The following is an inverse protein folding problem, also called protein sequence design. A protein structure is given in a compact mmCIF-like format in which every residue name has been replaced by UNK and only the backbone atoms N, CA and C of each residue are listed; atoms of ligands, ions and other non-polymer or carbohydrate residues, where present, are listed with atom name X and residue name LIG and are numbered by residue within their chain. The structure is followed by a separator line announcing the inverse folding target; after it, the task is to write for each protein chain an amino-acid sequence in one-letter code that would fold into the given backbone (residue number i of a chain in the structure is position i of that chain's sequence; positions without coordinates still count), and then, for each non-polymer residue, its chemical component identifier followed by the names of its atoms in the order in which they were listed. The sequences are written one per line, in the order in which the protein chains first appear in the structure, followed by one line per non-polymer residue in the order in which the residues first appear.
data_IF_052937973744
#
_entry.id   IF_052937973744
#
_cell.length_a   1.000
_cell.length_b   1.000
_cell.length_c   1.000
_cell.angle_alpha   90.00
_cell.angle_beta   90.00
_cell.angle_gamma   90.00
#
_symmetry.space_group_name_H-M   'P 1'
#
loop_
_entity.id
_entity.type
_entity.pdbx_description
1 polymer ?
#
# COMPACT_ATOMS: atom_id res chain seq x y z
N UNK A 1 -19.62 10.77 16.35
CA UNK A 1 -18.60 11.66 16.88
C UNK A 1 -17.99 9.93 16.86
N UNK A 2 -17.42 9.52 16.47
CA UNK A 2 -15.94 8.39 16.42
C UNK A 2 -15.11 9.03 16.55
N UNK A 3 -14.99 8.09 18.08
CA UNK A 3 -13.56 8.64 19.00
C UNK A 3 -12.05 8.34 17.74
N UNK A 4 -11.25 9.95 17.80
CA UNK A 4 -9.95 9.96 17.15
C UNK A 4 -8.99 9.21 18.24
N UNK A 5 -9.62 8.20 19.07
CA UNK A 5 -8.23 7.32 20.09
C UNK A 5 -8.37 5.26 19.10
N UNK A 6 -10.01 5.43 18.27
CA UNK A 6 -9.12 4.12 17.56
C UNK A 6 -8.59 4.20 16.02
N UNK A 7 -8.43 5.34 15.55
CA UNK A 7 -7.61 5.25 14.15
C UNK A 7 -6.09 5.16 14.38
N UNK A 8 -5.15 5.92 15.64
CA UNK A 8 -4.18 6.17 15.70
C UNK A 8 -3.50 4.22 15.99
N UNK A 9 -4.50 3.16 16.82
CA UNK A 9 -4.08 1.76 17.11
C UNK A 9 -4.65 1.11 15.80
N UNK A 10 -5.02 1.77 14.53
CA UNK A 10 -5.27 1.09 12.75
C UNK A 10 -4.12 1.32 12.26
N UNK A 11 -3.15 2.25 12.37
CA UNK A 11 -1.84 2.09 11.65
C UNK A 11 -0.42 1.47 11.36
N UNK A 12 -0.21 1.00 10.40
CA UNK A 12 0.77 0.33 10.03
C UNK A 12 1.83 0.49 11.24
N UNK A 13 2.76 1.05 11.27
CA UNK A 13 3.62 2.02 12.45
C UNK A 13 3.02 1.05 13.21
N UNK A 14 1.57 1.43 14.25
CA UNK A 14 1.55 0.60 14.77
C UNK A 14 1.58 -0.96 15.13
N UNK A 15 1.24 -1.12 13.87
CA UNK A 15 0.50 -2.73 14.05
C UNK A 15 2.33 -3.16 14.16
N UNK A 16 3.22 -2.93 13.32
CA UNK A 16 4.65 -3.74 13.13
C UNK A 16 5.39 -3.30 14.79
N UNK A 17 5.00 -2.18 15.38
CA UNK A 17 5.79 -1.85 16.47
C UNK A 17 5.53 -2.55 17.32
N UNK A 18 4.76 -3.38 17.22
CA UNK A 18 4.78 -4.72 18.33
C UNK A 18 6.00 -5.91 18.51
N UNK A 19 7.05 -5.95 17.32
CA UNK A 19 8.05 -6.83 17.36
C UNK A 19 6.97 -7.81 16.78
N UNK A 20 5.89 -8.36 17.09
CA UNK A 20 5.45 -9.67 16.35
C UNK A 20 4.93 -9.22 15.03
N UNK A 21 5.25 -11.03 14.45
CA UNK A 21 4.64 -10.90 13.37
C UNK A 21 2.97 -10.91 12.94
N UNK A 22 2.74 -9.89 12.25
CA UNK A 22 1.03 -9.73 12.18
C UNK A 22 0.78 -10.36 10.89
N UNK A 23 -0.22 -11.20 10.97
CA UNK A 23 -0.83 -12.29 9.98
C UNK A 23 -1.94 -10.94 8.88
N UNK A 24 -1.55 -10.83 7.89
CA UNK A 24 -2.84 -10.31 6.74
C UNK A 24 -3.11 -11.05 5.75
N UNK A 25 -4.39 -10.65 5.17
CA UNK A 25 -4.86 -11.34 4.11
C UNK A 25 -5.22 -10.46 3.17
N UNK A 26 -5.27 -10.34 1.77
CA UNK A 26 -5.51 -10.00 0.88
C UNK A 26 -7.35 -10.14 0.13
N UNK A 27 -7.74 -9.06 -0.10
CA UNK A 27 -8.85 -9.32 -1.37
C UNK A 27 -8.76 -8.20 -2.38
N UNK A 28 -9.79 -8.42 -3.19
CA UNK A 28 -9.86 -8.07 -4.36
C UNK A 28 -11.25 -7.83 -4.60
N UNK A 29 -11.79 -6.73 -5.26
CA UNK A 29 -13.08 -6.49 -5.50
C UNK A 29 -13.80 -7.63 -6.40
N UNK A 30 -14.82 -7.74 -6.44
CA UNK A 30 -15.10 -9.25 -6.71
C UNK A 30 -16.42 -8.41 -8.02
N UNK A 31 -16.64 -9.11 -8.84
CA UNK A 31 -16.85 -8.60 -10.32
C UNK A 31 -18.79 -8.94 -10.17
N UNK A 32 -19.19 -9.36 -9.33
CA UNK A 32 -20.93 -9.69 -9.15
C UNK A 32 -21.32 -9.97 -8.26
N UNK A 33 -22.26 -9.59 -7.52
CA UNK A 33 -23.23 -9.46 -6.22
C UNK A 33 -22.85 -10.56 -5.90
N UNK A 34 -22.82 -11.90 -6.55
CA UNK A 34 -22.52 -13.38 -5.61
C UNK A 34 -20.78 -13.57 -5.25
N UNK A 35 -20.11 -12.27 -6.28
CA UNK A 35 -19.05 -12.49 -5.57
C UNK A 35 -18.31 -11.71 -4.25
N UNK A 36 -19.34 -10.48 -4.02
CA UNK A 36 -19.04 -10.14 -3.01
C UNK A 36 -19.74 -10.88 -2.01
N UNK A 37 -20.79 -11.50 -1.62
CA UNK A 37 -21.39 -12.57 -0.61
C UNK A 37 -20.07 -13.10 -0.39
N UNK A 38 -20.01 -14.19 -1.13
CA UNK A 38 -19.01 -15.19 -1.50
C UNK A 38 -17.38 -14.77 -0.84
N UNK A 39 -17.13 -13.33 -0.75
CA UNK A 39 -15.74 -12.77 -0.28
C UNK A 39 -16.05 -12.44 1.33
N UNK A 40 -17.14 -11.60 1.81
CA UNK A 40 -17.43 -11.27 3.05
C UNK A 40 -17.81 -12.30 3.46
N UNK A 41 -18.13 -13.80 3.17
CA UNK A 41 -18.40 -15.34 4.06
C UNK A 41 -16.98 -15.59 4.10
N UNK A 42 -16.16 -15.86 3.53
CA UNK A 42 -14.77 -15.90 3.18
C UNK A 42 -14.03 -14.91 4.43
N UNK A 43 -13.78 -13.78 4.59
CA UNK A 43 -13.64 -12.82 5.42
C UNK A 43 -13.96 -13.09 7.34
N UNK A 44 -15.34 -13.53 6.74
CA UNK A 44 -15.54 -14.38 8.03
C UNK A 44 -15.00 -15.05 9.11
N UNK A 45 -14.88 -16.21 7.87
CA UNK A 45 -14.43 -17.02 8.56
C UNK A 45 -12.67 -16.92 8.58
N UNK A 46 -12.01 -16.32 7.78
CA UNK A 46 -10.32 -15.57 8.52
C UNK A 46 -10.34 -14.72 9.54
N UNK A 47 -11.48 -14.33 10.10
CA UNK A 47 -11.25 -13.46 11.31
C UNK A 47 -10.66 -14.78 12.72
N UNK A 48 -11.06 -16.02 12.75
CA UNK A 48 -10.61 -17.26 13.44
C UNK A 48 -9.01 -16.73 13.37
N UNK A 49 -8.42 -16.51 12.79
CA UNK A 49 -6.77 -16.18 12.46
C UNK A 49 -6.28 -15.01 13.24
N UNK A 50 -7.35 -14.16 13.55
CA UNK A 50 -7.28 -12.91 14.25
C UNK A 50 -5.74 -12.26 13.44
N UNK A 51 -6.59 -11.72 12.30
CA UNK A 51 -5.50 -11.17 11.56
C UNK A 51 -5.49 -9.64 12.24
N UNK A 52 -4.10 -9.38 11.83
CA UNK A 52 -3.56 -7.81 12.42
C UNK A 52 -4.19 -6.08 11.22
N UNK A 53 -4.77 -6.74 10.15
CA UNK A 53 -5.34 -5.87 9.11
C UNK A 53 -5.81 -6.98 7.72
N UNK A 54 -6.41 -6.37 6.95
CA UNK A 54 -6.85 -6.73 5.28
C UNK A 54 -6.16 -5.61 4.20
N UNK A 55 -5.96 -6.24 3.50
CA UNK A 55 -5.60 -5.20 2.24
C UNK A 55 -6.58 -5.63 1.48
N UNK A 56 -7.15 -4.54 0.25
CA UNK A 56 -7.95 -4.83 -0.83
C UNK A 56 -7.31 -3.94 -2.07
N UNK A 57 -7.21 -4.88 -3.05
CA UNK A 57 -6.69 -3.95 -4.33
C UNK A 57 -7.40 -3.00 -5.12
N UNK A 58 -6.35 -2.50 -5.57
CA UNK A 58 -7.30 -1.45 -6.73
C UNK A 58 -7.37 -2.09 -7.91
N UNK A 59 -8.70 -1.94 -8.50
CA UNK A 59 -8.83 -2.73 -9.71
C UNK A 59 -7.95 -2.01 -10.62
N UNK A 60 -7.86 -3.06 -11.50
CA UNK A 60 -6.71 -2.84 -12.67
C UNK A 60 -7.50 -1.99 -13.84
N UNK A 61 -6.28 -1.03 -14.09
CA UNK A 61 -7.03 -0.12 -15.23
C UNK A 61 -7.46 1.11 -14.49
N UNK A 62 -7.62 1.40 -13.28
CA UNK A 62 -8.64 2.53 -12.76
C UNK A 62 -9.67 2.61 -12.89
N UNK A 63 -10.47 1.65 -12.92
CA UNK A 63 -12.06 1.28 -13.61
C UNK A 63 -12.85 1.36 -12.16
N UNK A 64 -12.19 1.19 -10.60
CA UNK A 64 -12.95 0.86 -9.48
C UNK A 64 -12.86 1.36 -8.27
N UNK A 65 -12.54 2.89 -8.31
CA UNK A 65 -12.00 3.76 -7.56
C UNK A 65 -12.78 3.47 -6.37
N UNK A 66 -14.21 3.48 -6.57
CA UNK A 66 -15.55 3.06 -5.40
C UNK A 66 -15.24 1.64 -4.81
N UNK A 67 -15.36 0.68 -5.21
CA UNK A 67 -15.62 -0.63 -4.47
C UNK A 67 -14.37 -0.75 -3.19
N UNK A 68 -13.63 -0.42 -3.76
CA UNK A 68 -12.16 -0.67 -2.66
C UNK A 68 -12.47 -0.04 -1.76
N UNK A 69 -12.85 1.18 -1.48
CA UNK A 69 -13.51 2.35 -0.23
C UNK A 69 -14.69 1.47 0.18
N UNK A 70 -15.13 0.90 -0.37
CA UNK A 70 -16.60 0.24 0.31
C UNK A 70 -16.43 -0.91 0.75
N UNK A 71 -15.36 -1.80 0.24
CA UNK A 71 -15.14 -2.93 0.94
C UNK A 71 -14.61 -3.12 2.15
N UNK A 72 -13.32 -1.75 2.20
CA UNK A 72 -12.70 -1.66 3.39
C UNK A 72 -13.52 -1.23 4.34
N UNK A 73 -14.56 -0.16 3.98
CA UNK A 73 -15.56 0.59 4.75
C UNK A 73 -16.30 -0.93 5.96
N UNK A 74 -16.66 -1.73 4.92
CA UNK A 74 -17.48 -2.89 5.64
C UNK A 74 -16.71 -3.72 6.03
N UNK A 75 -15.31 -4.05 5.88
CA UNK A 75 -14.53 -5.42 6.50
C UNK A 75 -14.32 -4.67 7.78
N UNK A 76 -13.66 -2.87 8.34
CA UNK A 76 -14.12 -1.94 9.03
C UNK A 76 -15.16 -2.39 10.08
N UNK A 77 -16.27 -1.93 9.79
CA UNK A 77 -17.50 -2.11 10.21
C UNK A 77 -18.02 -3.27 11.31
N UNK A 78 -17.88 -4.86 10.11
CA UNK A 78 -17.88 -5.77 10.33
C UNK A 78 -17.43 -6.39 11.78
N UNK A 79 -15.79 -6.11 11.64
CA UNK A 79 -14.90 -6.68 12.24
C UNK A 79 -14.07 -6.16 13.24
N UNK A 80 -14.36 -4.39 13.01
CA UNK A 80 -13.21 -3.60 14.05
C UNK A 80 -11.46 -3.82 13.54
N UNK A 81 -11.49 -4.24 12.26
CA UNK A 81 -10.35 -5.14 12.21
C UNK A 81 -9.43 -3.82 11.09
N UNK A 82 -7.88 -3.51 11.56
CA UNK A 82 -7.21 -2.82 10.13
C UNK A 82 -7.22 -2.60 8.91
N UNK A 83 -7.40 -1.97 7.95
CA UNK A 83 -7.91 -2.49 6.45
C UNK A 83 -6.36 -1.15 5.73
N UNK A 84 -5.78 -1.65 4.93
CA UNK A 84 -5.09 -0.73 3.82
C UNK A 84 -5.87 -1.03 1.96
N UNK A 85 -6.10 0.05 1.75
CA UNK A 85 -6.28 0.22 0.44
C UNK A 85 -5.64 0.47 -0.28
N UNK A 86 -5.80 -0.30 -1.59
CA UNK A 86 -4.56 0.03 -2.40
C UNK A 86 -4.80 1.42 -3.59
N UNK A 87 -4.04 2.11 -3.65
CA UNK A 87 -4.53 3.43 -4.60
C UNK A 87 -2.86 3.46 -5.55
N UNK A 88 -3.47 3.44 -6.86
CA UNK A 88 -2.57 3.79 -8.27
C UNK A 88 -2.62 5.04 -8.21
N UNK A 89 -1.36 5.21 -9.24
CA UNK A 89 -1.44 6.47 -10.28
C UNK A 89 -2.17 6.17 -11.32
N UNK A 90 -2.30 5.21 -11.85
CA UNK A 90 -2.76 5.02 -13.77
C UNK A 90 -4.02 5.63 -13.35
N UNK A 91 -4.07 6.20 -14.57
CA UNK A 91 -5.49 7.02 -15.33
C UNK A 91 -5.44 8.04 -14.13
N UNK A 92 -5.03 8.71 -13.60
CA UNK A 92 -5.56 9.52 -12.39
C UNK A 92 -4.60 10.56 -12.34
N UNK A 93 -5.58 11.94 -12.58
CA UNK A 93 -4.91 13.14 -12.21
C UNK A 93 -5.07 13.25 -10.54
N UNK A 94 -4.19 14.30 -9.58
CA UNK A 94 -3.58 14.93 -8.73
C UNK A 94 -4.67 14.85 -8.02
N UNK A 95 -5.62 15.85 -8.39
CA UNK A 95 -6.70 16.16 -8.27
C UNK A 95 -8.17 14.68 -7.53
N UNK A 96 -7.60 13.74 -8.66
CA UNK A 96 -8.44 12.51 -8.33
C UNK A 96 -8.31 11.91 -7.32
N UNK A 97 -6.72 11.75 -7.48
CA UNK A 97 -6.66 11.14 -6.09
C UNK A 97 -6.48 11.72 -4.53
N UNK A 98 -6.82 13.10 -4.87
CA UNK A 98 -6.34 13.79 -3.56
C UNK A 98 -8.21 13.58 -3.32
N UNK A 99 -9.08 13.92 -3.96
CA UNK A 99 -10.23 13.30 -3.74
C UNK A 99 -10.47 11.86 -3.20
N UNK A 100 -10.26 10.89 -3.58
CA UNK A 100 -9.80 9.70 -3.36
C UNK A 100 -9.64 9.63 -2.03
N UNK A 101 -8.36 10.28 -2.04
CA UNK A 101 -7.90 10.54 -0.45
C UNK A 101 -8.77 10.57 0.70
N UNK A 102 -9.21 11.85 0.47
CA UNK A 102 -10.70 12.90 1.20
C UNK A 102 -11.63 11.60 1.56
N UNK A 103 -11.71 10.69 0.92
CA UNK A 103 -12.49 9.98 0.90
C UNK A 103 -12.59 8.67 1.88
N UNK A 104 -11.20 8.60 1.70
CA UNK A 104 -10.36 7.63 2.38
C UNK A 104 -10.58 7.61 3.76
N UNK A 105 -10.11 8.61 3.96
CA UNK A 105 -10.16 9.24 5.83
C UNK A 105 -11.55 10.01 5.99
N UNK A 106 -12.14 10.50 5.25
CA UNK A 106 -13.64 10.73 5.70
C UNK A 106 -14.19 8.92 5.78
N UNK A 107 -13.91 8.12 5.50
CA UNK A 107 -14.67 6.56 5.84
C UNK A 107 -13.86 6.03 7.20
N UNK A 108 -12.75 6.51 7.51
CA UNK A 108 -11.66 6.28 8.80
C UNK A 108 -10.67 5.21 8.45
N UNK A 109 -10.58 5.32 6.83
CA UNK A 109 -9.17 4.32 6.46
C UNK A 109 -8.36 4.78 6.90
N UNK A 110 -7.33 4.06 7.64
CA UNK A 110 -6.02 4.75 7.92
C UNK A 110 -4.53 4.24 7.27
N UNK A 111 -4.67 3.25 6.63
CA UNK A 111 -3.56 2.91 5.63
C UNK A 111 -3.54 2.65 4.35
N UNK A 112 -2.89 3.45 3.10
CA UNK A 112 -3.04 3.71 2.04
C UNK A 112 -1.74 2.77 1.18
N UNK A 113 -1.77 1.59 0.39
CA UNK A 113 -1.03 0.51 -0.14
C UNK A 113 -0.56 1.72 -1.61
N UNK A 114 0.20 2.80 -1.85
CA UNK A 114 0.84 3.93 -2.41
C UNK A 114 1.27 2.89 -3.59
N UNK A 115 0.81 2.63 -4.81
CA UNK A 115 1.54 2.10 -6.19
C UNK A 115 1.06 2.85 -7.38
N UNK A 116 2.12 2.59 -8.28
CA UNK A 116 2.07 3.81 -9.44
C UNK A 116 1.05 2.99 -10.14
N UNK A 117 0.83 1.17 -10.56
CA UNK A 117 -0.32 0.58 -11.46
C UNK A 117 0.53 0.18 -12.56
N UNK A 118 0.04 -0.66 -12.81
CA UNK A 118 0.21 -1.41 -14.23
C UNK A 118 -0.25 -0.81 -15.48
N UNK A 119 0.30 -1.06 -16.70
CA UNK A 119 -0.52 -0.80 -17.77
C UNK A 119 -1.49 -0.75 -17.86
N UNK A 120 -2.72 0.19 -18.61
CA UNK A 120 -4.01 -0.03 -18.55
C UNK A 120 -4.06 -1.41 -19.84
N UNK A 121 -5.06 -2.21 -20.03
CA UNK A 121 -5.35 -3.51 -20.58
C UNK A 121 -4.95 -2.87 -21.99
N UNK A 122 -3.63 -3.55 -22.87
CA UNK A 122 -3.85 -3.20 -23.98
C UNK A 122 -2.80 -1.76 -24.68
N UNK A 123 -2.51 -1.89 -23.01
CA UNK A 123 -0.98 -0.66 -23.10
C UNK A 123 0.25 -1.24 -22.99
N UNK A 124 1.59 -1.20 -23.83
CA UNK A 124 2.71 -2.24 -23.37
C UNK A 124 3.15 -1.47 -22.34
N UNK A 125 3.00 0.06 -22.28
CA UNK A 125 3.73 0.91 -21.06
C UNK A 125 3.14 1.56 -20.27
N UNK A 126 3.29 2.01 -19.43
CA UNK A 126 2.87 3.09 -18.45
C UNK A 126 2.75 4.30 -18.83
N UNK A 127 1.67 4.88 -18.99
CA UNK A 127 1.74 6.66 -19.34
C UNK A 127 0.86 7.40 -18.32
N UNK A 128 1.79 8.45 -17.67
CA UNK A 128 0.83 8.87 -16.89
C UNK A 128 -0.03 10.04 -17.81
N UNK A 129 -1.24 10.32 -17.10
CA UNK A 129 -2.22 11.61 -17.73
C UNK A 129 -1.55 13.24 -17.34
N UNK A 130 -1.86 13.54 -17.82
CA UNK A 130 -1.88 15.23 -17.93
C UNK A 130 -1.95 15.54 -16.24
N UNK A 131 -0.87 16.44 -15.66
CA UNK A 131 -1.44 16.66 -14.23
C UNK A 131 -1.92 15.31 -13.14
N UNK A 132 -1.34 13.82 -14.02
CA UNK A 132 -1.08 13.22 -12.98
C UNK A 132 0.25 12.51 -12.60
N UNK A 133 0.26 11.22 -11.67
CA UNK A 133 1.70 10.90 -11.18
C UNK A 133 2.42 9.82 -11.62
N UNK A 134 3.71 9.82 -12.33
CA UNK A 134 4.17 8.60 -12.69
C UNK A 134 5.10 7.26 -11.86
N UNK A 135 5.12 7.90 -10.95
CA UNK A 135 5.42 6.82 -10.14
C UNK A 135 5.07 6.79 -8.75
N UNK A 136 4.99 5.76 -8.07
CA UNK A 136 4.80 5.67 -6.47
C UNK A 136 5.43 6.24 -5.49
N UNK A 137 6.86 6.98 -5.28
CA UNK A 137 7.25 7.61 -4.94
C UNK A 137 6.63 9.11 -4.70
N UNK A 138 6.03 9.69 -6.01
CA UNK A 138 5.35 10.92 -6.21
C UNK A 138 3.95 10.77 -5.20
N UNK A 139 3.58 9.25 -5.45
CA UNK A 139 2.36 9.48 -4.84
C UNK A 139 2.17 9.46 -3.36
N UNK A 140 3.41 8.75 -2.96
CA UNK A 140 3.98 8.74 -1.33
C UNK A 140 3.81 10.14 -0.71
N UNK A 141 4.62 11.13 -1.51
CA UNK A 141 5.06 12.29 -1.26
C UNK A 141 3.70 13.29 -1.43
N UNK A 142 2.73 13.04 -2.27
CA UNK A 142 1.44 13.70 -2.04
C UNK A 142 0.61 13.24 -0.76
N UNK A 143 0.71 11.98 -0.71
CA UNK A 143 -0.10 11.49 0.51
C UNK A 143 0.79 12.06 1.84
N UNK A 144 2.00 11.99 1.84
CA UNK A 144 2.47 12.40 3.04
C UNK A 144 2.20 13.78 3.33
N UNK A 145 2.35 14.39 2.33
CA UNK A 145 2.37 16.27 2.37
C UNK A 145 1.06 16.05 2.60
N UNK A 146 -0.12 15.80 2.25
CA UNK A 146 -1.16 16.35 2.55
C UNK A 146 -2.15 15.93 3.40
N UNK A 147 -1.71 14.78 3.86
CA UNK A 147 -2.87 13.15 4.66
C UNK A 147 -1.71 12.88 5.35
N UNK A 148 -1.02 13.55 6.25
CA UNK A 148 0.20 12.83 7.28
C UNK A 148 -0.02 12.05 8.16
N UNK A 149 -1.44 11.91 8.56
CA UNK A 149 -2.03 10.56 8.81
C UNK A 149 -2.38 9.24 9.11
N UNK A 150 -2.06 9.33 7.29
CA UNK A 150 -2.48 7.70 6.77
C UNK A 150 -0.93 7.16 7.04
N UNK A 151 -1.27 5.58 7.08
CA UNK A 151 0.12 4.89 6.97
C UNK A 151 -0.02 4.45 5.73
N UNK A 152 1.57 4.49 5.20
CA UNK A 152 1.77 4.00 3.47
C UNK A 152 2.22 3.37 3.24
N UNK A 153 2.03 2.43 2.78
CA UNK A 153 2.76 0.70 2.14
C UNK A 153 3.47 1.09 0.85
N UNK A 154 3.92 0.28 0.73
CA UNK A 154 4.76 0.60 -0.85
C UNK A 154 5.46 -0.73 -1.36
N UNK A 155 5.20 -1.06 -2.66
CA UNK A 155 5.89 -2.73 -3.59
C UNK A 155 7.25 -2.83 -3.01
N UNK A 156 7.60 -3.86 -2.83
CA UNK A 156 9.20 -4.21 -2.81
C UNK A 156 9.36 -5.56 -3.55
N UNK A 157 10.48 -5.80 -4.16
CA UNK A 157 10.98 -6.64 -5.50
C UNK A 157 11.80 -7.50 -5.10
N UNK A 158 12.00 -8.70 -4.33
CA UNK A 158 13.08 -9.78 -4.01
C UNK A 158 13.28 -9.88 -5.37
N UNK A 159 12.74 -10.32 -6.54
CA UNK A 159 13.30 -10.85 -7.52
C UNK A 159 13.77 -9.45 -9.01
N UNK A 160 13.28 -8.55 -8.46
CA UNK A 160 14.04 -7.29 -9.22
C UNK A 160 12.24 -6.93 -9.97
N UNK A 161 12.33 -5.60 -9.64
CA UNK A 161 10.80 -5.46 -10.69
C UNK A 161 11.24 -5.11 -11.90
N UNK A 162 10.24 -5.73 -12.73
CA UNK A 162 10.39 -6.36 -14.23
C UNK A 162 10.75 -4.94 -15.33
N UNK A 163 10.69 -4.03 -14.82
CA UNK A 163 11.21 -2.84 -15.46
C UNK A 163 12.49 -1.61 -15.31
N UNK A 164 12.82 -2.67 -14.25
CA UNK A 164 14.14 -1.91 -13.50
C UNK A 164 15.06 -2.64 -14.24
N UNK A 165 16.22 -1.45 -15.10
CA UNK A 165 17.73 -2.76 -15.37
C UNK A 165 18.28 -3.59 -15.23
N UNK A 166 18.62 -3.04 -13.43
CA UNK A 166 19.22 -4.10 -12.92
C UNK A 166 18.88 -3.77 -11.20
N UNK A 167 19.32 -4.85 -10.04
CA UNK A 167 18.72 -4.64 -8.80
C UNK A 167 19.55 -3.78 -8.23
N UNK A 168 20.31 -3.12 -8.25
CA UNK A 168 20.55 -1.48 -7.70
C UNK A 168 20.10 -0.43 -7.84
N UNK A 169 19.08 -0.24 -9.18
CA UNK A 169 18.21 0.60 -9.82
C UNK A 169 16.89 0.46 -9.16
N UNK A 170 16.08 -1.00 -9.14
CA UNK A 170 15.20 -1.14 -8.46
C UNK A 170 15.48 -0.60 -6.36
N UNK A 171 16.28 -1.05 -5.86
CA UNK A 171 16.80 -0.98 -4.80
C UNK A 171 16.46 0.69 -4.64
N UNK A 172 17.55 1.37 -5.34
CA UNK A 172 17.06 2.95 -5.70
C UNK A 172 15.72 3.52 -5.83
N UNK A 173 14.64 2.86 -6.31
CA UNK A 173 13.58 3.39 -6.45
C UNK A 173 12.94 2.61 -5.25
N UNK A 174 13.37 1.94 -4.74
CA UNK A 174 12.78 1.63 -3.02
C UNK A 174 12.73 2.93 -2.19
N UNK A 175 14.65 2.75 -1.99
CA UNK A 175 14.69 4.43 -1.37
C UNK A 175 13.98 5.26 -1.26
N UNK A 176 13.54 5.75 -2.94
CA UNK A 176 12.96 7.46 -3.41
C UNK A 176 11.23 6.87 -2.67
N UNK A 177 11.08 5.54 -2.23
CA UNK A 177 9.71 5.28 -1.74
C UNK A 177 9.67 5.61 -0.19
N UNK A 178 10.27 5.03 0.47
CA UNK A 178 10.83 5.30 2.02
C UNK A 178 11.20 6.39 2.17
N UNK A 179 11.94 7.58 1.97
CA UNK A 179 12.55 9.07 1.63
C UNK A 179 11.44 9.74 1.38
N UNK A 180 10.38 9.51 0.54
CA UNK A 180 9.17 10.31 0.59
C UNK A 180 8.00 9.92 1.46
N UNK A 181 8.41 8.59 2.45
CA UNK A 181 7.83 9.05 3.85
C UNK A 181 6.86 7.91 3.95
N UNK A 182 7.47 6.28 3.07
CA UNK A 182 6.36 5.35 3.48
C UNK A 182 6.95 4.70 5.05
N UNK A 183 6.26 4.21 5.16
CA UNK A 183 6.24 3.01 6.62
C UNK A 183 6.42 1.92 6.26
N UNK A 184 6.05 1.06 5.62
CA UNK A 184 6.30 -0.11 5.67
C UNK A 184 6.69 -0.51 4.00
N UNK A 185 7.19 -1.85 3.81
CA UNK A 185 7.37 -2.26 2.43
C UNK A 185 6.54 -3.62 2.33
N UNK A 186 5.73 -4.16 1.42
CA UNK A 186 5.09 -4.96 0.79
C UNK A 186 5.85 -5.73 -0.09
N UNK A 187 6.65 -7.05 -0.06
CA UNK A 187 7.16 -7.62 -0.98
C UNK A 187 6.04 -7.67 -2.12
N UNK A 188 6.51 -8.14 -3.15
CA UNK A 188 5.62 -8.99 -4.26
C UNK A 188 5.90 -10.34 -4.09
N UNK A 189 4.82 -11.13 -4.79
CA UNK A 189 5.43 -12.40 -4.29
C UNK A 189 6.72 -13.44 -4.77
N UNK A 190 7.49 -13.77 -3.90
CA UNK A 190 8.68 -14.52 -4.73
C UNK A 190 8.76 -15.88 -3.91
N UNK A 191 9.29 -16.99 -4.98
CA UNK A 191 9.12 -18.40 -4.80
C UNK A 191 10.86 -18.73 -4.51
N UNK A 192 11.86 -17.81 -4.40
CA UNK A 192 13.32 -18.70 -3.47
C UNK A 192 13.53 -17.57 -2.52
N UNK A 193 13.33 -18.41 -1.15
CA UNK A 193 14.01 -17.33 -0.22
C UNK A 193 15.36 -16.73 -0.21
N UNK A 194 16.31 -17.37 -1.00
CA UNK A 194 17.18 -16.33 -1.24
C UNK A 194 17.33 -15.26 -1.59
N UNK A 195 16.61 -14.90 -2.52
CA UNK A 195 16.26 -13.53 -3.30
C UNK A 195 15.16 -12.59 -2.12
N UNK A 196 14.45 -13.14 -0.74
CA UNK A 196 14.36 -12.64 -0.09
C UNK A 196 15.42 -12.24 1.01
N UNK A 197 15.92 -12.79 0.92
CA UNK A 197 17.25 -12.65 2.06
C UNK A 197 17.90 -11.56 1.94
N UNK A 198 18.82 -11.80 0.40
CA UNK A 198 19.10 -11.16 -0.44
C UNK A 198 18.53 -9.26 -0.10
N UNK A 199 17.76 -9.41 -0.77
CA UNK A 199 16.34 -8.25 -0.91
C UNK A 199 16.85 -7.63 0.90
N UNK A 200 16.08 -8.22 1.93
CA UNK A 200 16.53 -7.83 3.30
C UNK A 200 17.57 -7.07 3.47
N UNK A 201 18.67 -7.85 3.79
CA UNK A 201 20.00 -7.99 3.85
C UNK A 201 20.66 -6.13 2.93
N UNK A 202 20.21 -5.75 1.57
CA UNK A 202 19.88 -4.57 1.28
C UNK A 202 19.61 -3.46 1.84
N UNK A 203 18.05 -4.21 2.41
CA UNK A 203 17.21 -2.84 2.90
C UNK A 203 17.63 -2.42 3.72
N UNK A 204 18.50 -3.26 4.81
CA UNK A 204 18.89 -2.86 6.54
C UNK A 204 19.90 -2.64 6.31
N UNK A 205 21.34 -2.67 5.24
CA UNK A 205 22.56 -1.74 4.80
C UNK A 205 21.75 -0.27 4.67
N UNK A 206 21.36 -0.26 3.55
CA UNK A 206 20.75 1.21 3.05
C UNK A 206 19.81 1.77 4.15
N UNK A 207 20.01 1.18 5.13
CA UNK A 207 18.99 1.96 5.87
C UNK A 207 19.98 2.76 7.70
N UNK A 208 20.79 1.83 7.61
CA UNK A 208 22.57 2.09 8.02
C UNK A 208 22.80 2.90 7.49
N UNK A 209 23.25 3.10 5.98
CA UNK A 209 24.22 4.60 5.47
C UNK A 209 23.31 5.74 5.43
N UNK A 210 21.74 5.44 5.56
CA UNK A 210 20.95 6.48 5.39
C UNK A 210 21.40 7.26 7.10
N UNK A 211 21.34 6.28 7.93
CA UNK A 211 21.28 6.83 9.51
C UNK A 211 22.79 7.43 9.61
N UNK A 212 23.97 7.15 9.24
CA UNK A 212 25.36 7.29 9.29
C UNK A 212 25.34 8.98 8.53
N UNK A 213 24.58 9.22 7.48
CA UNK A 213 24.82 10.31 6.71
C UNK A 213 23.75 11.39 6.99
N UNK A 214 23.05 11.00 7.94
CA UNK A 214 22.43 11.86 8.91
C UNK A 214 22.84 12.64 10.48
N UNK A 215 23.74 11.69 10.91
CA UNK A 215 24.67 11.63 11.94
C UNK A 215 25.75 12.64 11.44
N UNK A 216 26.04 12.70 10.36
CA UNK A 216 27.49 13.04 9.78
C UNK A 216 26.83 14.73 9.51
N UNK A 217 25.57 15.30 9.11
CA UNK A 217 25.21 16.37 8.84
C UNK A 217 24.78 17.32 10.21
N UNK A 218 25.01 16.65 11.40
CA UNK A 218 24.93 17.34 12.67
C UNK A 218 26.28 17.69 13.29
#
# INVERSE_FOLDING_TARGET
IWKIHGMETMRLKTIFSTGKPALSFEVYPPKTPAGYEAMYASIDRLMVFKPGFFSCTYGAGGSTQGPTLDICSEIMRRHDVPVMAHLTCVGSTVADLTAWLDQARDRGIANIMALRGDPPQGQESFTKVEGGLGYANELVGLIRSRFPDFGIGVGGYPEVHQEAPNAAVDMDNLKRKVDAGADAVVTQLFYENTDFFRFRDQCAKRSEEHTSELQSRQ
#
